data_IF_249128215857
#
_entry.id   IF_249128215857
#
_cell.length_a   1.000
_cell.length_b   1.000
_cell.length_c   1.000
_cell.angle_alpha   90.00
_cell.angle_beta   90.00
_cell.angle_gamma   90.00
#
_symmetry.space_group_name_H-M   'P 1'
#
loop_
_entity.id
_entity.type
_entity.pdbx_description
1 polymer ?
#
# COMPACT_ATOMS: atom_id res chain seq x y z
N UNK A 1 1.75 -1.41 8.91
CA UNK A 1 0.14 -1.12 9.32
C UNK A 1 -0.36 -1.53 8.42
N UNK A 2 -1.53 -1.93 8.60
CA UNK A 2 -2.57 -2.78 7.62
C UNK A 2 -4.13 -1.54 7.81
N UNK A 3 -4.28 -0.82 6.22
CA UNK A 3 -5.21 -0.15 5.60
C UNK A 3 -6.30 -0.59 5.26
N UNK A 4 -7.70 -0.11 4.85
CA UNK A 4 -8.57 -0.63 3.93
C UNK A 4 -9.39 0.75 3.37
N UNK A 5 -9.63 0.62 2.63
CA UNK A 5 -10.41 2.04 2.04
C UNK A 5 -12.03 1.57 2.48
N UNK A 6 -12.37 2.67 2.38
CA UNK A 6 -13.95 3.19 3.05
C UNK A 6 -15.01 2.14 2.49
N UNK A 7 -15.10 2.24 1.25
CA UNK A 7 -16.33 1.22 0.28
C UNK A 7 -15.98 -0.18 0.87
N UNK A 8 -14.50 -0.68 1.13
CA UNK A 8 -14.58 -2.06 1.17
C UNK A 8 -15.13 -2.95 2.53
N UNK A 9 -15.32 -1.60 3.37
CA UNK A 9 -15.74 -2.23 5.08
C UNK A 9 -17.54 -2.03 4.61
N UNK A 10 -17.85 -1.56 3.36
CA UNK A 10 -19.66 -1.54 3.51
C UNK A 10 -19.68 -3.30 2.90
N UNK A 11 -21.17 -3.35 3.56
CA UNK A 11 -21.47 -4.82 3.30
C UNK A 11 -20.89 -6.08 4.16
N UNK A 12 -19.39 -5.81 4.49
CA UNK A 12 -18.90 -6.79 5.25
C UNK A 12 -20.07 -7.43 6.49
N UNK A 13 -19.92 -8.84 6.33
CA UNK A 13 -20.14 -9.65 7.98
C UNK A 13 -19.78 -8.47 9.22
N UNK A 14 -20.38 -8.36 10.53
CA UNK A 14 -20.31 -8.64 11.51
C UNK A 14 -20.60 -9.34 12.51
N UNK A 15 -19.11 -10.52 12.89
CA UNK A 15 -19.65 -11.60 13.73
C UNK A 15 -19.14 -11.59 14.54
N UNK A 16 -19.98 -12.07 15.67
CA UNK A 16 -19.41 -11.55 17.20
C UNK A 16 -18.78 -13.01 17.40
N UNK A 17 -17.75 -13.35 18.94
CA UNK A 17 -16.88 -14.18 17.90
C UNK A 17 -17.43 -15.24 19.77
N UNK A 18 -17.89 -14.91 20.79
CA UNK A 18 -18.45 -15.55 21.68
C UNK A 18 -19.78 -16.42 21.82
N UNK A 19 -21.01 -15.25 20.69
CA UNK A 19 -21.61 -16.73 20.48
C UNK A 19 -21.85 -16.89 19.09
N UNK A 20 -20.73 -16.99 18.54
CA UNK A 20 -20.53 -17.28 17.01
C UNK A 20 -21.63 -16.73 15.86
N UNK A 21 -22.23 -15.37 16.51
CA UNK A 21 -23.10 -15.45 15.20
C UNK A 21 -22.88 -14.18 14.46
N UNK A 22 -23.40 -13.95 13.39
CA UNK A 22 -23.60 -12.85 12.61
C UNK A 22 -24.66 -11.75 13.36
N UNK A 23 -23.88 -10.47 13.52
CA UNK A 23 -24.86 -9.20 13.91
C UNK A 23 -25.31 -8.72 12.97
N UNK A 24 -24.92 -9.05 11.40
CA UNK A 24 -25.68 -8.00 10.61
C UNK A 24 -24.37 -7.60 9.53
N UNK A 25 -24.47 -6.87 8.73
CA UNK A 25 -23.73 -6.34 7.96
C UNK A 25 -23.35 -5.03 7.96
N UNK A 26 -21.93 -4.24 7.50
CA UNK A 26 -21.50 -2.82 7.98
C UNK A 26 -22.16 -1.97 7.05
N UNK A 27 -23.68 -1.12 7.16
CA UNK A 27 -23.95 -0.28 6.35
C UNK A 27 -22.59 1.31 6.38
N UNK A 28 -22.15 1.46 6.96
CA UNK A 28 -22.02 3.12 6.87
C UNK A 28 -20.61 3.01 8.09
N UNK A 29 -19.51 4.03 8.09
CA UNK A 29 -18.28 4.37 8.84
C UNK A 29 -19.26 5.53 8.81
N UNK A 30 -18.77 5.60 11.12
CA UNK A 30 -19.40 6.69 11.61
C UNK A 30 -17.61 7.73 11.72
N UNK A 31 -17.46 8.97 11.26
CA UNK A 31 -16.40 9.52 11.25
C UNK A 31 -16.70 10.86 11.91
N UNK A 32 -15.37 11.18 12.90
CA UNK A 32 -15.33 12.38 13.73
C UNK A 32 -14.32 12.69 13.01
N UNK A 33 -14.84 14.06 12.34
CA UNK A 33 -14.22 14.81 11.77
C UNK A 33 -12.95 15.52 12.50
N UNK A 34 -13.25 15.62 13.38
CA UNK A 34 -11.92 16.38 14.61
C UNK A 34 -10.83 15.61 14.70
N UNK A 35 -11.55 14.58 15.08
CA UNK A 35 -10.39 13.65 15.43
C UNK A 35 -9.77 12.45 14.26
N UNK A 36 -10.16 12.83 13.22
CA UNK A 36 -10.29 12.46 11.80
C UNK A 36 -10.11 10.76 12.30
N UNK A 37 -11.09 10.49 12.62
CA UNK A 37 -11.24 9.20 13.06
C UNK A 37 -12.52 8.34 12.51
N UNK A 38 -12.85 7.11 12.27
CA UNK A 38 -13.91 6.10 12.37
C UNK A 38 -14.34 5.82 13.78
N UNK A 39 -15.30 6.16 14.39
CA UNK A 39 -15.87 6.40 15.78
C UNK A 39 -16.71 5.16 16.12
N UNK A 40 -17.20 4.87 15.10
CA UNK A 40 -17.94 3.99 14.77
C UNK A 40 -18.65 3.14 13.42
N UNK A 41 -19.18 1.67 13.59
CA UNK A 41 -19.53 1.04 12.39
C UNK A 41 -21.22 1.52 12.67
N UNK A 42 -21.78 1.77 11.31
CA UNK A 42 -23.18 1.49 11.44
C UNK A 42 -23.57 -0.12 11.01
N UNK A 43 -24.41 -0.94 11.51
CA UNK A 43 -24.79 -2.17 11.33
C UNK A 43 -26.20 -2.46 10.97
N UNK A 44 -26.75 -2.96 9.81
CA UNK A 44 -28.11 -3.24 9.50
C UNK A 44 -28.50 -4.47 10.00
N UNK A 45 -29.41 -5.02 9.97
CA UNK A 45 -29.84 -6.38 10.18
C UNK A 45 -30.92 -6.95 9.22
N UNK A 46 -30.66 -8.04 8.47
CA UNK A 46 -31.79 -8.58 7.51
C UNK A 46 -33.01 -8.61 8.48
N UNK A 47 -34.04 -8.16 7.94
CA UNK A 47 -35.37 -8.37 8.68
C UNK A 47 -36.39 -7.18 8.19
N UNK A 48 -37.47 -7.71 8.88
CA UNK A 48 -38.88 -6.46 9.07
C UNK A 48 -38.77 -5.14 10.00
N UNK A 49 -37.77 -5.56 10.96
CA UNK A 49 -36.99 -4.58 11.41
C UNK A 49 -35.89 -3.91 11.59
N UNK A 50 -35.93 -2.89 10.61
CA UNK A 50 -34.86 -2.21 10.19
C UNK A 50 -34.00 -1.23 11.47
N UNK A 51 -34.09 -1.90 12.59
CA UNK A 51 -33.38 -1.54 13.85
C UNK A 51 -31.64 -1.09 13.19
N UNK A 52 -31.15 0.49 13.26
CA UNK A 52 -29.63 0.49 12.69
C UNK A 52 -28.62 0.47 14.39
N UNK A 53 -27.64 -0.48 14.50
CA UNK A 53 -27.32 -0.60 15.33
C UNK A 53 -25.84 -0.08 15.55
N UNK A 54 -25.48 0.16 16.04
CA UNK A 54 -23.90 1.22 16.42
C UNK A 54 -22.48 0.25 16.52
N UNK A 55 -21.80 0.52 16.40
CA UNK A 55 -20.66 -0.81 16.99
C UNK A 55 -19.25 0.59 17.05
N UNK A 56 -19.43 1.01 18.70
CA UNK A 56 -18.01 1.81 18.48
C UNK A 56 -16.97 1.41 18.10
N UNK A 57 -16.14 1.81 17.83
CA UNK A 57 -15.05 1.67 16.85
C UNK A 57 -14.04 0.82 17.63
N UNK A 58 -13.83 1.04 19.12
CA UNK A 58 -13.36 0.59 20.25
C UNK A 58 -13.33 -1.05 20.90
N UNK A 59 -14.82 -1.27 20.07
CA UNK A 59 -15.70 -2.94 20.41
C UNK A 59 -15.35 -3.55 19.28
N UNK A 60 -14.81 -3.27 17.96
CA UNK A 60 -13.72 -4.21 16.71
C UNK A 60 -13.03 -4.79 17.47
N UNK A 61 -12.59 -5.98 17.53
CA UNK A 61 -11.15 -6.61 18.00
C UNK A 61 -10.23 -6.56 16.12
N UNK A 62 -11.49 -6.77 15.25
CA UNK A 62 -10.34 -7.08 13.90
C UNK A 62 -11.12 -6.99 12.80
N UNK A 63 -10.59 -6.29 11.87
CA UNK A 63 -11.08 -6.57 10.18
C UNK A 63 -10.46 -7.22 8.87
N UNK A 64 -11.01 -8.61 9.05
CA UNK A 64 -10.48 -9.55 8.27
C UNK A 64 -10.30 -9.16 7.22
N UNK A 65 -10.17 -10.54 6.10
CA UNK A 65 -10.45 -10.33 4.84
C UNK A 65 -12.29 -10.45 4.41
N UNK A 66 -12.98 -11.06 5.17
CA UNK A 66 -14.41 -11.59 4.94
C UNK A 66 -15.56 -10.75 5.96
N UNK A 67 -14.41 -10.78 7.14
CA UNK A 67 -15.73 -10.39 7.98
C UNK A 67 -15.10 -9.35 9.54
N UNK A 68 -16.14 -8.17 10.22
CA UNK A 68 -15.54 -7.61 11.06
C UNK A 68 -16.05 -8.39 12.07
N UNK A 69 -15.06 -8.51 12.69
CA UNK A 69 -15.25 -9.43 14.46
C UNK A 69 -15.55 -8.42 15.59
N UNK A 70 -16.06 -8.32 16.34
CA UNK A 70 -16.29 -8.23 17.89
C UNK A 70 -16.34 -9.03 18.60
N UNK A 71 -15.88 -9.08 20.06
CA UNK A 71 -15.69 -10.29 21.36
C UNK A 71 -17.48 -10.76 21.52
N UNK A 72 -18.77 -9.52 21.58
CA UNK A 72 -19.57 -10.06 21.96
C UNK A 72 -20.93 -8.90 21.71
N UNK A 73 -22.11 -9.76 21.16
CA UNK A 73 -23.08 -9.04 20.09
C UNK A 73 -23.42 -7.98 21.41
N UNK A 74 -23.77 -7.75 22.47
CA UNK A 74 -23.82 -6.47 23.40
C UNK A 74 -23.16 -5.73 22.94
N UNK A 75 -21.91 -5.56 22.07
CA UNK A 75 -21.15 -4.52 21.33
C UNK A 75 -21.84 -3.32 20.50
N UNK A 76 -23.51 -3.74 19.71
CA UNK A 76 -23.78 -3.64 18.83
C UNK A 76 -25.14 -2.72 19.62
N UNK A 77 -24.75 -1.62 19.89
CA UNK A 77 -25.41 -0.74 20.77
C UNK A 77 -26.82 0.08 20.10
N UNK A 78 -27.79 0.64 20.71
CA UNK A 78 -28.83 0.76 19.92
C UNK A 78 -28.62 3.00 19.62
N UNK A 79 -28.72 3.61 18.68
CA UNK A 79 -28.53 4.75 18.47
C UNK A 79 -28.88 5.44 19.80
N UNK A 80 -29.84 5.83 20.53
CA UNK A 80 -29.88 6.17 21.50
C UNK A 80 -29.38 5.69 23.01
N UNK A 81 -28.28 4.92 23.26
CA UNK A 81 -27.44 4.84 23.63
C UNK A 81 -25.57 5.20 23.41
N UNK A 82 -25.54 6.44 22.51
CA UNK A 82 -24.68 6.63 21.94
C UNK A 82 -24.38 8.44 21.25
N UNK A 83 -24.85 8.84 22.73
CA UNK A 83 -25.02 10.71 21.78
C UNK A 83 -24.40 10.99 21.13
N UNK A 84 -22.73 10.85 21.09
CA UNK A 84 -22.19 11.40 20.28
C UNK A 84 -21.91 10.86 19.06
N UNK A 85 -21.96 9.74 18.61
CA UNK A 85 -22.07 8.95 17.22
C UNK A 85 -23.56 9.44 16.73
N UNK A 86 -24.91 9.58 17.67
CA UNK A 86 -25.89 9.88 16.37
C UNK A 86 -25.78 11.43 16.32
N UNK A 87 -24.73 12.60 16.82
CA UNK A 87 -24.66 13.77 16.51
C UNK A 87 -24.14 13.67 14.98
N UNK A 88 -22.58 13.06 14.95
CA UNK A 88 -22.33 12.35 13.89
C UNK A 88 -22.85 11.97 12.48
N UNK A 89 -23.95 11.44 13.09
CA UNK A 89 -24.90 10.25 12.01
C UNK A 89 -25.24 11.32 11.67
N UNK A 90 -26.16 12.53 12.24
CA UNK A 90 -27.47 13.89 11.69
C UNK A 90 -26.14 14.62 11.25
N UNK A 91 -25.01 15.04 11.20
CA UNK A 91 -24.37 15.75 10.45
C UNK A 91 -23.73 15.65 9.00
N UNK A 92 -23.91 14.24 8.83
CA UNK A 92 -23.51 13.45 7.65
C UNK A 92 -22.54 13.72 6.81
N UNK A 93 -21.37 13.59 7.63
CA UNK A 93 -20.03 14.18 7.26
C UNK A 93 -19.18 13.56 6.25
N UNK A 94 -19.94 13.50 5.18
CA UNK A 94 -19.69 12.54 3.58
C UNK A 94 -18.21 13.14 2.98
N UNK A 95 -17.46 12.34 3.59
CA UNK A 95 -15.64 12.29 2.93
C UNK A 95 -15.97 11.84 1.59
N UNK A 96 -16.58 10.78 1.32
CA UNK A 96 -16.85 10.49 0.01
C UNK A 96 -18.00 11.06 -1.31
N UNK A 97 -17.05 11.67 -2.15
CA UNK A 97 -17.49 13.13 -3.05
C UNK A 97 -17.67 14.20 -2.29
N UNK A 98 -16.80 14.88 -1.43
CA UNK A 98 -16.43 16.01 -1.07
C UNK A 98 -15.29 16.92 -1.96
N UNK A 99 -15.71 18.06 -2.11
CA UNK A 99 -14.39 18.97 -2.49
C UNK A 99 -13.44 18.87 -2.04
N UNK A 100 -12.28 18.74 -2.45
CA UNK A 100 -10.79 19.24 -1.59
C UNK A 100 -10.40 20.75 -2.17
N UNK A 101 -10.22 21.74 -1.74
CA UNK A 101 -10.20 22.81 -1.72
C UNK A 101 -8.81 23.04 -0.67
N UNK A 102 -7.70 23.82 -0.95
CA UNK A 102 -6.79 24.41 -0.36
C UNK A 102 -7.04 25.57 0.10
N UNK A 103 -5.95 25.86 1.50
CA UNK A 103 -5.96 26.93 1.94
C UNK A 103 -6.62 28.44 1.27
N UNK A 104 -5.53 28.60 0.43
CA UNK A 104 -6.04 30.04 -0.76
C UNK A 104 -7.02 29.44 -1.60
N UNK A 105 -8.00 28.44 -1.64
CA UNK A 105 -8.73 28.33 -1.91
C UNK A 105 -9.12 27.85 -3.71
N UNK A 106 -8.13 27.01 -4.14
CA UNK A 106 -7.49 26.08 -5.02
C UNK A 106 -8.44 25.06 -4.97
N UNK A 107 -9.19 24.77 -5.91
CA UNK A 107 -10.21 23.20 -6.17
C UNK A 107 -8.86 22.34 -6.41
N UNK A 108 -8.85 21.68 -5.71
CA UNK A 108 -7.73 20.55 -6.35
C UNK A 108 -8.64 19.48 -7.28
N UNK A 109 -10.00 18.55 -6.38
CA UNK A 109 -10.91 17.59 -7.08
C UNK A 109 -11.68 17.15 -5.98
N UNK A 110 -12.43 15.93 -6.24
CA UNK A 110 -13.13 15.37 -5.39
C UNK A 110 -12.87 14.50 -4.93
N UNK A 111 -13.32 13.63 -3.49
CA UNK A 111 -12.69 12.34 -2.98
C UNK A 111 -13.69 11.27 -3.45
N UNK A 112 -12.31 10.80 -3.89
CA UNK A 112 -12.71 9.24 -4.20
C UNK A 112 -13.44 8.29 -3.31
N UNK A 113 -12.60 7.86 -2.08
CA UNK A 113 -12.73 7.10 -1.12
C UNK A 113 -11.61 7.59 -0.40
N UNK A 114 -11.32 6.93 1.09
CA UNK A 114 -10.83 7.06 1.72
C UNK A 114 -10.11 6.21 2.91
N UNK A 115 -9.19 5.83 3.38
CA UNK A 115 -8.49 4.86 3.62
C UNK A 115 -8.50 4.77 5.14
N UNK A 116 -8.49 3.75 6.05
CA UNK A 116 -8.76 3.82 7.35
C UNK A 116 -7.57 2.76 7.74
N UNK A 117 -6.98 2.84 8.94
CA UNK A 117 -6.05 1.98 9.78
C UNK A 117 -7.24 0.97 10.71
N UNK A 118 -6.69 -0.10 10.48
CA UNK A 118 -8.34 -1.14 10.60
C UNK A 118 -7.71 -1.45 12.26
N UNK A 119 -6.07 -0.93 12.89
CA UNK A 119 -6.07 -1.50 14.43
C UNK A 119 -6.81 -0.08 15.07
N UNK A 120 -6.56 1.26 14.42
CA UNK A 120 -6.60 2.32 15.57
C UNK A 120 -8.15 2.94 14.83
N UNK A 121 -8.51 2.92 13.89
CA UNK A 121 -9.59 3.49 13.01
C UNK A 121 -9.42 5.02 12.43
N UNK A 122 -8.07 5.30 12.55
CA UNK A 122 -8.01 6.47 12.54
C UNK A 122 -7.52 6.53 10.59
N UNK A 123 -7.98 8.04 10.12
CA UNK A 123 -8.07 8.09 8.61
C UNK A 123 -6.11 8.16 8.42
N UNK A 124 -5.90 7.54 7.11
CA UNK A 124 -4.70 7.34 6.48
C UNK A 124 -4.35 8.64 5.37
N UNK A 125 -5.64 9.08 4.86
CA UNK A 125 -5.52 9.78 3.63
C UNK A 125 -6.53 9.27 2.93
N UNK A 126 -7.24 9.83 1.56
CA UNK A 126 -8.08 9.92 0.86
C UNK A 126 -7.52 10.04 -0.71
N UNK A 127 -8.12 9.35 -1.34
CA UNK A 127 -8.42 9.10 -2.99
C UNK A 127 -9.01 9.99 -3.39
N UNK A 128 -8.78 10.66 -4.04
CA UNK A 128 -9.35 11.91 -5.05
C UNK A 128 -9.01 11.99 -6.82
N UNK A 129 -9.98 12.57 -7.20
CA UNK A 129 -10.00 12.48 -8.78
C UNK A 129 -10.27 14.15 -9.38
N UNK A 130 -9.24 14.84 -10.21
CA UNK A 130 -9.68 16.02 -10.26
C UNK A 130 -8.83 16.45 -11.82
N UNK A 131 -9.66 17.45 -12.19
CA UNK A 131 -9.31 18.04 -13.86
C UNK A 131 -7.70 18.23 -14.14
N UNK A 132 -6.82 19.19 -13.34
CA UNK A 132 -5.60 19.19 -13.15
C UNK A 132 -4.92 17.96 -12.61
N UNK A 133 -5.46 16.53 -12.32
CA UNK A 133 -4.73 15.29 -11.70
C UNK A 133 -4.64 14.55 -13.47
N UNK A 134 -5.03 15.03 -14.64
CA UNK A 134 -5.52 14.10 -15.74
C UNK A 134 -3.77 13.59 -16.58
N UNK A 135 -2.89 14.91 -16.03
CA UNK A 135 -1.74 15.25 -16.97
C UNK A 135 -0.58 14.35 -16.34
N UNK A 136 -0.87 14.30 -15.15
CA UNK A 136 0.74 13.74 -14.31
C UNK A 136 0.32 12.56 -13.11
N UNK A 137 -1.11 12.03 -12.78
CA UNK A 137 -2.01 11.13 -11.94
C UNK A 137 -2.70 10.57 -12.59
N UNK A 138 -2.61 10.68 -13.95
CA UNK A 138 -3.85 9.92 -14.97
C UNK A 138 -4.96 9.82 -13.84
N UNK A 139 -5.32 11.14 -13.30
CA UNK A 139 -6.43 11.49 -13.28
C UNK A 139 -6.80 11.40 -11.51
N UNK A 140 -5.83 10.13 -10.94
CA UNK A 140 -6.04 10.22 -9.67
C UNK A 140 -5.04 9.88 -8.60
N UNK A 141 -5.05 10.87 -7.31
CA UNK A 141 -3.72 11.14 -6.70
C UNK A 141 -4.25 10.57 -5.38
N UNK A 142 -3.21 10.88 -4.34
CA UNK A 142 -3.62 10.23 -3.00
C UNK A 142 -3.13 11.28 -1.91
N UNK A 143 -3.74 11.95 -0.89
CA UNK A 143 -3.46 12.55 -0.45
C UNK A 143 -3.70 12.34 1.19
N UNK A 144 -2.21 12.26 1.45
CA UNK A 144 -2.17 12.03 3.04
C UNK A 144 -2.55 12.76 4.19
N UNK A 145 -3.21 12.36 5.35
CA UNK A 145 -4.14 13.27 6.00
C UNK A 145 -3.40 14.05 6.59
N UNK A 146 -2.35 14.41 7.03
CA UNK A 146 -1.69 15.44 7.40
C UNK A 146 -1.79 16.82 6.85
N UNK A 147 -1.58 16.54 5.57
CA UNK A 147 -1.99 17.68 4.91
C UNK A 147 -3.75 18.04 4.70
N UNK A 148 -4.59 17.17 6.07
CA UNK A 148 -6.15 17.95 5.59
C UNK A 148 -6.31 18.54 7.26
N UNK A 149 -6.44 19.77 6.41
CA UNK A 149 -6.87 20.87 8.01
C UNK A 149 -8.68 20.54 8.34
N UNK A 150 -9.27 20.72 7.45
CA UNK A 150 -10.83 20.79 8.27
C UNK A 150 -11.81 19.35 7.21
N UNK A 151 -12.24 18.01 7.34
CA UNK A 151 -13.18 17.64 6.94
C UNK A 151 -14.88 18.55 7.29
N UNK A 152 -15.23 19.23 6.28
CA UNK A 152 -16.25 19.54 6.53
C UNK A 152 -17.55 19.00 5.82
N UNK A 153 -18.64 19.44 5.88
CA UNK A 153 -19.93 18.55 5.44
C UNK A 153 -20.07 17.90 3.73
N UNK A 154 -19.75 19.28 3.28
CA UNK A 154 -19.49 19.14 1.24
C UNK A 154 -18.12 19.43 1.00
N UNK A 155 -17.08 19.91 1.85
CA UNK A 155 -15.78 20.41 1.60
C UNK A 155 -14.83 19.62 2.57
N UNK A 156 -13.98 19.60 1.76
CA UNK A 156 -11.94 18.98 2.58
C UNK A 156 -11.15 20.50 2.12
N UNK A 157 -11.09 20.94 2.82
CA UNK A 157 -9.68 22.00 3.68
C UNK A 157 -8.40 21.31 3.66
N UNK A 158 -7.55 21.74 2.76
CA UNK A 158 -5.95 21.28 2.88
C UNK A 158 -5.23 22.08 2.75
N UNK A 159 -3.57 21.92 3.14
CA UNK A 159 -2.66 22.93 2.98
C UNK A 159 -2.47 23.36 1.60
N UNK A 160 -2.07 24.44 1.34
CA UNK A 160 -1.41 24.87 -0.46
C UNK A 160 -0.75 24.04 -0.63
N UNK A 161 0.26 23.50 -0.03
CA UNK A 161 1.27 22.10 -0.45
C UNK A 161 0.43 21.14 -0.97
N UNK A 162 -0.73 20.57 -0.65
CA UNK A 162 -0.99 19.46 -0.35
C UNK A 162 -0.83 18.69 -2.15
N UNK A 163 -1.12 19.55 -3.18
CA UNK A 163 -1.00 18.68 -4.29
C UNK A 163 -0.02 18.27 -4.78
N UNK A 164 1.66 19.13 -4.35
CA UNK A 164 3.10 18.69 -4.76
C UNK A 164 3.27 17.38 -3.81
N UNK A 165 2.72 17.33 -2.18
CA UNK A 165 3.20 16.39 -1.81
C UNK A 165 2.22 14.89 -2.11
N UNK A 166 0.80 15.21 -2.66
CA UNK A 166 0.30 14.26 -3.29
C UNK A 166 0.91 12.97 -3.83
N UNK A 167 0.53 11.83 -3.84
CA UNK A 167 1.30 10.01 -4.00
C UNK A 167 0.52 9.91 -5.74
N UNK A 168 1.36 10.08 -6.30
CA UNK A 168 0.44 9.34 -7.75
C UNK A 168 -0.21 7.14 -7.50
N UNK A 169 -1.48 7.71 -7.67
CA UNK A 169 -2.19 6.15 -7.06
C UNK A 169 -2.07 5.53 -9.26
N UNK A 170 -0.58 5.52 -9.45
CA UNK A 170 -0.95 4.27 -10.09
C UNK A 170 -0.93 3.08 -9.91
N UNK A 171 -2.18 2.07 -10.76
CA UNK A 171 -2.87 1.35 -10.18
C UNK A 171 -2.07 -0.06 -9.75
N UNK A 172 -0.80 -0.55 -9.95
CA UNK A 172 0.36 -1.14 -9.70
C UNK A 172 0.70 -1.58 -8.57
N UNK A 173 0.00 -0.69 -7.20
CA UNK A 173 0.50 -1.08 -5.94
C UNK A 173 -0.16 -2.58 -5.52
N UNK A 174 -0.97 -3.40 -6.05
CA UNK A 174 -1.35 -4.32 -5.77
C UNK A 174 -0.06 -5.42 -7.13
N UNK A 175 -0.37 -4.77 -8.01
CA UNK A 175 0.56 -5.72 -8.73
C UNK A 175 2.01 -5.97 -9.01
N UNK A 176 2.17 -4.75 -8.22
CA UNK A 176 3.84 -5.12 -8.37
C UNK A 176 4.07 -6.03 -6.63
N UNK A 177 3.04 -6.38 -5.66
CA UNK A 177 3.41 -6.63 -4.55
C UNK A 177 2.90 -8.80 -5.11
N UNK A 178 2.43 -8.61 -6.26
CA UNK A 178 1.73 -10.00 -6.89
C UNK A 178 3.08 -10.12 -7.65
N UNK A 179 3.37 -9.53 -8.51
CA UNK A 179 5.35 -10.14 -9.01
C UNK A 179 6.34 -10.52 -8.62
N UNK A 180 5.98 -10.03 -7.57
CA UNK A 180 7.37 -10.46 -6.27
C UNK A 180 6.53 -12.03 -5.43
N UNK A 181 5.53 -11.97 -5.70
CA UNK A 181 4.99 -13.24 -4.92
C UNK A 181 5.20 -14.43 -6.26
N UNK A 182 4.87 -14.49 -7.47
CA UNK A 182 5.09 -15.20 -7.90
C UNK A 182 6.66 -15.86 -9.01
N UNK A 183 7.06 -14.63 -8.55
CA UNK A 183 8.49 -14.95 -9.52
C UNK A 183 9.54 -15.19 -8.21
N UNK A 184 9.13 -15.62 -6.75
CA UNK A 184 10.45 -16.08 -5.67
C UNK A 184 9.92 -17.44 -5.00
N UNK A 185 8.77 -17.92 -5.23
CA UNK A 185 8.50 -19.21 -4.95
C UNK A 185 9.44 -20.42 -5.85
N UNK A 186 10.10 -20.21 -6.95
CA UNK A 186 10.85 -21.19 -7.65
C UNK A 186 12.56 -20.84 -6.71
N UNK A 187 13.05 -20.09 -6.49
CA UNK A 187 13.92 -19.67 -5.84
C UNK A 187 15.04 -20.11 -4.73
N UNK A 188 13.27 -20.32 -3.71
CA UNK A 188 13.97 -20.53 -2.21
C UNK A 188 14.28 -22.20 -2.45
N UNK A 189 13.51 -22.69 -2.82
CA UNK A 189 13.70 -24.23 -2.47
C UNK A 189 14.99 -24.57 -4.10
N UNK A 190 15.19 -24.10 -4.36
CA UNK A 190 16.31 -24.48 -5.74
C UNK A 190 17.71 -23.60 -4.60
N UNK A 191 17.33 -23.45 -4.11
CA UNK A 191 18.86 -22.85 -3.12
C UNK A 191 18.49 -23.78 -1.72
N UNK A 192 17.85 -23.83 -1.09
CA UNK A 192 18.13 -25.11 0.08
C UNK A 192 18.53 -26.48 -0.01
N UNK A 193 18.38 -26.70 -1.67
CA UNK A 193 18.74 -28.48 -1.77
C UNK A 193 20.66 -28.02 -2.11
N UNK A 194 20.98 -26.99 -2.51
CA UNK A 194 22.67 -26.95 -2.67
C UNK A 194 23.68 -27.22 -1.17
N UNK A 195 22.90 -26.35 -0.20
CA UNK A 195 23.65 -26.13 1.21
C UNK A 195 23.89 -27.35 1.97
N UNK A 196 23.37 -28.64 1.76
CA UNK A 196 23.21 -29.87 2.41
C UNK A 196 24.66 -30.94 1.98
N UNK A 197 25.15 -30.31 0.92
CA UNK A 197 26.10 -31.81 0.70
C UNK A 197 27.32 -31.22 0.37
N UNK A 198 27.93 -29.61 0.25
CA UNK A 198 29.06 -29.25 0.29
C UNK A 198 29.36 -28.73 2.01
N UNK A 199 29.28 -29.96 2.48
CA UNK A 199 29.96 -29.91 4.28
C UNK A 199 30.62 -30.02 4.35
N UNK A 200 31.85 -31.15 3.74
CA UNK A 200 32.81 -32.08 3.85
C UNK A 200 33.88 -31.37 3.13
N UNK A 201 35.29 -31.40 3.81
CA UNK A 201 36.56 -31.55 3.05
C UNK A 201 36.91 -29.93 2.30
N UNK A 202 37.02 -29.14 3.17
CA UNK A 202 37.74 -27.62 2.79
C UNK A 202 39.27 -27.73 3.43
N UNK A 203 40.28 -28.66 3.24
CA UNK A 203 41.38 -28.82 3.57
C UNK A 203 42.48 -28.13 2.36
N UNK A 204 43.67 -27.45 3.54
CA UNK A 204 44.67 -26.31 2.54
C UNK A 204 45.53 -27.49 1.87
N UNK A 205 46.59 -27.08 1.06
CA UNK A 205 47.03 -25.72 0.58
C UNK A 205 47.29 -25.76 -0.93
N UNK A 206 46.96 -24.18 -1.39
CA UNK A 206 48.25 -23.91 -2.62
C UNK A 206 49.50 -24.24 -2.36
N UNK A 207 49.91 -24.56 -3.41
CA UNK A 207 51.31 -25.10 -3.36
C UNK A 207 51.95 -25.49 -5.26
N UNK A 208 52.87 -24.61 -5.48
CA UNK A 208 54.30 -24.52 -6.54
C UNK A 208 53.31 -24.05 -7.73
N UNK A 209 53.85 -22.33 -7.97
CA UNK A 209 54.75 -22.27 -9.00
C UNK A 209 55.66 -22.65 -9.45
N UNK A 210 55.64 -22.99 -10.48
CA UNK A 210 57.08 -22.80 -11.53
C UNK A 210 57.09 -24.09 -12.59
N UNK A 211 57.31 -23.86 -14.04
CA UNK A 211 57.73 -24.34 -14.75
C UNK A 211 57.71 -25.47 -15.53
N UNK A 212 57.60 -25.70 -16.97
CA UNK A 212 58.22 -25.40 -18.11
C UNK A 212 58.02 -26.37 -19.04
N UNK A 213 57.72 -25.30 -20.79
CA UNK A 213 58.05 -25.91 -21.75
C UNK A 213 57.66 -27.13 -22.80
N UNK A 214 57.16 -26.77 -23.80
CA UNK A 214 57.47 -27.82 -24.75
C UNK A 214 56.37 -29.27 -25.32
N UNK A 215 55.71 -29.57 -26.33
CA UNK A 215 56.61 -29.83 -27.48
C UNK A 215 55.37 -29.45 -29.09
N UNK A 216 56.42 -29.19 -29.93
CA UNK A 216 55.83 -28.90 -31.59
C UNK A 216 55.18 -30.20 -32.02
N UNK A 217 54.22 -30.09 -33.12
CA UNK A 217 55.18 -30.44 -34.64
C UNK A 217 55.22 -29.33 -35.50
N UNK A 218 56.13 -29.42 -37.02
CA UNK A 218 56.30 -28.81 -37.65
C UNK A 218 56.38 -29.11 -38.94
N UNK A 219 57.28 -29.08 -40.32
CA UNK A 219 56.13 -27.77 -40.98
C UNK A 219 55.88 -27.75 -42.43
N UNK A 220 56.56 -27.11 -43.81
CA UNK A 220 57.14 -26.96 -44.07
C UNK A 220 56.36 -24.80 -43.74
N UNK A 221 56.87 -24.03 -44.18
CA UNK A 221 57.71 -23.87 -45.52
C UNK A 221 57.28 -23.31 -46.63
N UNK A 222 57.59 -22.52 -47.65
CA UNK A 222 58.91 -21.39 -47.68
C UNK A 222 58.74 -20.01 -48.14
N UNK A 223 59.64 -19.28 -47.98
CA UNK A 223 60.11 -17.53 -48.31
C UNK A 223 59.42 -16.44 -47.63
N UNK A 224 60.24 -16.22 -46.66
CA UNK A 224 60.84 -14.37 -46.61
C UNK A 224 61.24 -13.74 -47.25
N UNK A 225 61.75 -12.61 -47.66
CA UNK A 225 61.09 -11.22 -46.24
C UNK A 225 61.17 -9.98 -46.95
N UNK A 226 60.49 -9.08 -46.19
CA UNK A 226 60.93 -8.15 -44.97
C UNK A 226 60.84 -7.02 -44.61
N UNK A 227 61.29 -6.53 -43.73
CA UNK A 227 61.36 -4.72 -43.15
C UNK A 227 60.26 -4.53 -42.29
N UNK A 228 61.26 -4.07 -41.19
CA UNK A 228 60.48 -2.97 -40.39
C UNK A 228 61.62 -1.81 -40.60
N UNK A 229 61.68 -0.74 -40.20
CA UNK A 229 60.93 0.22 -39.05
C UNK A 229 60.16 1.22 -39.73
N UNK A 230 60.03 2.38 -38.62
CA UNK A 230 59.84 2.48 -37.36
C UNK A 230 58.74 3.49 -36.76
N UNK A 231 58.71 3.84 -35.69
CA UNK A 231 57.76 4.58 -34.54
C UNK A 231 58.17 5.95 -34.82
N UNK A 232 57.56 6.98 -34.84
CA UNK A 232 57.74 8.49 -34.16
C UNK A 232 56.53 8.74 -33.35
N UNK A 233 56.99 9.16 -31.92
CA UNK A 233 56.19 9.87 -31.10
C UNK A 233 55.12 11.19 -30.98
N UNK A 234 54.41 11.52 -30.65
CA UNK A 234 54.11 13.09 -30.18
C UNK A 234 54.49 13.62 -29.73
N UNK A 235 54.28 15.34 -29.80
CA UNK A 235 53.19 15.91 -29.29
C UNK A 235 53.13 17.60 -29.78
N UNK A 236 52.09 18.15 -29.80
CA UNK A 236 51.42 19.38 -29.40
C UNK A 236 51.31 20.22 -30.18
N UNK A 237 49.84 21.41 -29.56
CA UNK A 237 49.61 22.41 -29.57
C UNK A 237 49.97 23.87 -30.57
N UNK A 238 49.70 24.40 -31.41
CA UNK A 238 49.16 25.67 -31.27
C UNK A 238 47.57 25.88 -31.73
#
# INVERSE_FOLDING_TARGET
MAVRKSKQFISMPVVSLEEGQQMGNVKELVVNPTEKKVVALAVEQKGLFREHKYIPYSKVRSVGGDAVTVNRGASAQKSGSLPEIITLVREKNNINGARIVTENGTLLGIVDDYYVNLASGELVGMEFSGNYLNSVFNGKAFLDIDHVRTIGKDMIVCSDEALEKAVKLDGGLQEKLRGVKESTEHIWESTKKRTKELGSTVNKPLARIKRTKKDEPDPPDVNKPGNIPPRDNPPKEE
#
